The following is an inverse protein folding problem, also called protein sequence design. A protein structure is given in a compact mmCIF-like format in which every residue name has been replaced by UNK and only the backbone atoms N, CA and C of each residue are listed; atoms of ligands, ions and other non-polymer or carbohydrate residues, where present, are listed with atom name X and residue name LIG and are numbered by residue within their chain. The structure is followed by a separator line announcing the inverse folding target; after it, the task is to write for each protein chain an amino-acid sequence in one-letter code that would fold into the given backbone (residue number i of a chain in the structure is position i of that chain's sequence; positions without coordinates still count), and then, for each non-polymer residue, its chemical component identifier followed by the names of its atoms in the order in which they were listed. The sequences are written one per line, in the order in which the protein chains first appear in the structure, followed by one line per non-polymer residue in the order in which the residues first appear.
data_IF_432385180337
#
_entry.id   IF_432385180337
#
_cell.length_a   1.000
_cell.length_b   1.000
_cell.length_c   1.000
_cell.angle_alpha   90.00
_cell.angle_beta   90.00
_cell.angle_gamma   90.00
#
_symmetry.space_group_name_H-M   'P 1'
#
loop_
_entity.id
_entity.type
_entity.pdbx_description
1 polymer ?
#
# COMPACT_ATOMS: atom_id res chain seq x y z
N UNK A 1 -30.02 4.98 -1.81
CA UNK A 1 -29.49 3.70 -1.58
C UNK A 1 -27.95 4.42 -2.20
N UNK A 2 -26.99 4.53 -1.65
CA UNK A 2 -25.53 5.26 -2.00
C UNK A 2 -25.12 3.58 -3.33
N UNK A 3 -24.95 4.35 -4.64
CA UNK A 3 -24.70 3.17 -5.62
C UNK A 3 -23.83 3.51 -5.83
N UNK A 4 -23.19 2.16 -5.23
CA UNK A 4 -21.13 1.62 -5.99
C UNK A 4 -21.18 1.16 -6.99
N UNK A 5 -20.06 1.38 -7.86
CA UNK A 5 -19.40 0.88 -8.99
C UNK A 5 -18.48 0.77 -8.88
N UNK A 6 -17.75 -0.54 -9.40
CA UNK A 6 -16.71 -1.22 -9.30
C UNK A 6 -15.77 -0.97 -10.68
N UNK A 7 -15.20 -0.42 -11.21
CA UNK A 7 -14.56 0.30 -12.17
C UNK A 7 -12.97 -0.10 -12.63
N UNK A 8 -12.55 0.15 -13.85
CA UNK A 8 -10.97 0.65 -14.06
C UNK A 8 -10.53 1.49 -13.80
N UNK A 9 -9.51 2.33 -13.20
CA UNK A 9 -9.57 3.61 -12.84
C UNK A 9 -8.26 3.74 -13.86
N UNK A 10 -8.18 5.53 -14.49
CA UNK A 10 -7.25 6.44 -14.95
C UNK A 10 -6.01 6.62 -14.51
N UNK A 11 -4.87 6.96 -14.62
CA UNK A 11 -3.71 6.96 -13.60
C UNK A 11 -4.04 8.01 -12.82
N UNK A 12 -4.91 9.04 -14.12
CA UNK A 12 -4.91 10.46 -12.97
C UNK A 12 -6.11 10.49 -11.76
N UNK A 13 -6.87 9.46 -12.22
CA UNK A 13 -7.84 8.70 -11.26
C UNK A 13 -7.32 8.57 -10.27
N UNK A 14 -6.48 7.47 -10.33
CA UNK A 14 -5.78 6.65 -9.40
C UNK A 14 -4.94 7.48 -8.66
N UNK A 15 -4.27 8.67 -9.30
CA UNK A 15 -2.88 9.34 -8.59
C UNK A 15 -3.93 11.05 -7.61
N UNK A 16 -5.24 11.35 -7.72
CA UNK A 16 -6.16 12.33 -7.31
C UNK A 16 -6.36 11.25 -6.05
N UNK A 17 -6.65 10.44 -6.16
CA UNK A 17 -7.39 9.20 -4.81
C UNK A 17 -5.85 9.41 -3.96
N UNK A 18 -4.91 8.48 -4.69
CA UNK A 18 -3.71 7.87 -3.59
C UNK A 18 -2.94 9.33 -3.14
N UNK A 19 -3.01 10.37 -3.67
CA UNK A 19 -2.41 11.90 -2.81
C UNK A 19 -2.95 12.25 -2.27
N UNK A 20 -4.25 12.65 -1.87
CA UNK A 20 -5.23 12.93 -1.10
C UNK A 20 -5.47 12.10 0.43
N UNK A 21 -5.13 10.77 -0.05
CA UNK A 21 -5.53 9.38 0.68
C UNK A 21 -4.36 8.67 1.77
N UNK A 22 -4.13 8.37 2.48
CA UNK A 22 -2.50 7.55 3.03
C UNK A 22 -2.54 6.53 2.05
N UNK A 23 -1.61 6.29 1.27
CA UNK A 23 -1.16 5.27 0.65
C UNK A 23 0.58 4.69 1.07
N UNK A 24 0.61 4.14 0.37
CA UNK A 24 2.27 3.32 -0.03
C UNK A 24 2.66 3.71 -1.38
N UNK A 25 3.97 4.23 -1.55
CA UNK A 25 4.40 4.53 -2.82
C UNK A 25 4.39 3.21 -3.48
N UNK A 26 4.11 1.83 -3.39
CA UNK A 26 3.67 0.65 -4.46
C UNK A 26 1.84 0.86 -4.37
N UNK A 27 1.36 1.89 -4.37
CA UNK A 27 -0.29 2.74 -4.63
C UNK A 27 0.24 3.87 -5.12
N UNK A 28 0.89 4.12 -6.39
CA UNK A 28 1.17 5.39 -6.74
C UNK A 28 1.18 5.27 -7.97
N UNK A 29 0.96 6.07 -8.67
CA UNK A 29 0.88 6.88 -10.26
C UNK A 29 2.12 6.65 -10.84
N UNK A 30 3.36 7.01 -10.03
CA UNK A 30 4.67 6.96 -10.48
C UNK A 30 4.95 5.08 -10.54
N UNK A 31 4.70 4.58 -9.29
CA UNK A 31 4.89 2.93 -9.55
C UNK A 31 3.71 2.23 -10.82
N UNK A 32 3.03 2.97 -10.99
CA UNK A 32 1.85 2.15 -12.01
C UNK A 32 2.67 2.59 -13.48
N UNK A 33 2.85 3.70 -13.54
CA UNK A 33 3.36 4.01 -15.22
C UNK A 33 4.62 3.52 -15.39
N UNK A 34 5.77 3.15 -14.65
CA UNK A 34 6.77 2.58 -14.51
C UNK A 34 6.63 0.84 -14.60
N UNK A 35 5.98 0.47 -13.90
CA UNK A 35 5.96 -1.19 -14.43
C UNK A 35 4.67 -1.32 -15.71
N UNK A 36 3.97 -0.45 -16.14
CA UNK A 36 3.55 -0.68 -16.78
C UNK A 36 4.12 -0.72 -18.70
N UNK A 37 5.25 0.63 -18.37
CA UNK A 37 5.94 1.06 -19.34
C UNK A 37 7.32 -0.41 -19.67
N UNK A 38 7.19 -1.19 -18.40
CA UNK A 38 8.66 -2.04 -18.18
C UNK A 38 8.01 -3.81 -18.20
N UNK A 39 7.17 -3.55 -17.63
CA UNK A 39 6.58 -5.31 -17.45
C UNK A 39 4.90 -5.17 -18.38
N UNK A 40 3.98 -4.44 -18.10
CA UNK A 40 2.66 -4.27 -18.73
C UNK A 40 1.75 -5.10 -17.76
N UNK A 41 2.33 -5.38 -16.52
CA UNK A 41 1.86 -6.37 -15.40
C UNK A 41 0.93 -5.50 -14.63
N UNK A 42 -0.01 -4.56 -14.58
CA UNK A 42 -0.21 -3.96 -13.41
C UNK A 42 -1.82 -3.30 -14.13
N UNK A 43 -2.75 -3.49 -13.27
CA UNK A 43 -4.16 -3.10 -13.33
C UNK A 43 -4.37 -2.12 -12.63
N UNK A 44 -5.31 -1.05 -12.77
CA UNK A 44 -5.78 -0.08 -12.01
C UNK A 44 -7.51 -0.28 -11.60
N UNK A 45 -7.49 -0.61 -10.71
CA UNK A 45 -9.34 -0.97 -10.20
C UNK A 45 -9.37 -0.42 -8.85
N UNK A 46 -11.04 0.19 -9.04
CA UNK A 46 -11.54 1.04 -7.73
C UNK A 46 -12.82 0.98 -7.50
N UNK A 47 -13.65 1.59 -6.91
CA UNK A 47 -15.07 1.97 -6.95
C UNK A 47 -15.01 3.49 -6.78
N UNK A 48 -16.33 3.40 -7.37
CA UNK A 48 -16.81 5.31 -7.47
C UNK A 48 -18.66 5.07 -6.69
N UNK A 49 -18.73 6.09 -6.21
CA UNK A 49 -19.88 6.58 -5.70
C UNK A 49 -20.91 6.48 -6.63
N UNK A 50 -22.38 7.20 -6.16
CA UNK A 50 -23.15 7.61 -6.84
C UNK A 50 -23.07 9.56 -7.56
N UNK A 51 -22.23 9.97 -6.94
CA UNK A 51 -21.45 11.30 -7.62
C UNK A 51 -20.24 11.13 -8.64
N UNK A 52 -19.78 9.96 -9.19
CA UNK A 52 -18.61 9.27 -9.31
C UNK A 52 -17.02 9.87 -8.82
N UNK A 53 -17.42 10.15 -7.79
CA UNK A 53 -16.08 10.36 -6.93
C UNK A 53 -15.34 8.76 -6.40
N UNK A 54 -14.19 8.72 -6.51
CA UNK A 54 -13.14 7.45 -6.55
C UNK A 54 -13.51 7.34 -5.04
N UNK A 55 -13.66 5.98 -4.20
CA UNK A 55 -13.89 6.10 -2.47
C UNK A 55 -13.49 4.76 -2.32
N UNK A 56 -12.31 4.05 -3.59
CA UNK A 56 -11.66 2.82 -3.49
C UNK A 56 -10.76 2.81 -4.55
N UNK A 57 -9.46 2.70 -4.43
CA UNK A 57 -8.63 2.66 -5.04
C UNK A 57 -7.40 1.51 -5.36
N UNK A 58 -6.95 0.89 -6.03
CA UNK A 58 -5.98 -0.71 -5.83
C UNK A 58 -5.20 -0.54 -7.47
N UNK A 59 -3.91 -0.99 -6.73
CA UNK A 59 -3.11 -1.22 -7.61
C UNK A 59 -2.97 -2.40 -7.61
N UNK A 60 -2.87 -3.58 -8.79
CA UNK A 60 -2.64 -4.46 -8.36
C UNK A 60 -1.67 -5.03 -9.64
N UNK A 61 -0.57 -6.14 -9.35
CA UNK A 61 0.21 -6.66 -10.41
C UNK A 61 -0.32 -8.27 -10.53
N UNK A 62 0.23 -8.37 -11.97
CA UNK A 62 0.06 -9.95 -12.00
C UNK A 62 1.04 -10.86 -12.41
N UNK A 63 1.24 -12.06 -12.32
CA UNK A 63 2.35 -13.22 -12.90
C UNK A 63 1.80 -14.26 -13.26
N UNK A 64 2.09 -15.14 -14.29
CA UNK A 64 1.78 -16.33 -14.75
C UNK A 64 1.75 -17.02 -13.46
N UNK A 65 1.43 -18.58 -13.09
CA UNK A 65 1.74 -19.04 -12.43
C UNK A 65 0.69 -20.33 -13.12
N UNK A 66 1.51 -20.87 -13.48
CA UNK A 66 1.21 -22.49 -14.67
C UNK A 66 0.74 -21.73 -15.92
N UNK A 67 0.39 -22.60 -16.56
CA UNK A 67 0.41 -22.52 -18.27
C UNK A 67 -0.73 -21.37 -17.96
N UNK A 68 -2.19 -21.10 -17.94
CA UNK A 68 -3.13 -20.61 -18.41
C UNK A 68 -3.42 -19.83 -17.25
N UNK A 69 -2.99 -19.45 -15.56
CA UNK A 69 -3.46 -18.92 -15.09
C UNK A 69 -2.52 -17.89 -14.19
N UNK A 70 -2.65 -17.03 -13.82
CA UNK A 70 -2.21 -15.83 -12.44
C UNK A 70 -2.42 -16.25 -11.34
N UNK A 71 -1.35 -15.37 -10.66
CA UNK A 71 -1.88 -14.63 -9.51
C UNK A 71 -1.41 -13.12 -9.43
N UNK A 72 -2.27 -13.04 -8.40
CA UNK A 72 -2.54 -11.48 -8.33
C UNK A 72 -1.55 -10.39 -6.91
N UNK A 73 -1.07 -9.40 -6.86
CA UNK A 73 -0.59 -9.22 -5.75
C UNK A 73 -1.30 -7.60 -5.11
N UNK A 74 -1.86 -7.07 -4.57
CA UNK A 74 -1.37 -5.88 -4.51
C UNK A 74 -0.80 -5.31 -2.81
N UNK A 75 0.47 -4.65 -3.48
CA UNK A 75 1.29 -4.32 -2.58
C UNK A 75 0.85 -2.93 -1.74
N UNK A 76 0.57 -3.42 -0.44
CA UNK A 76 0.20 -2.09 0.40
C UNK A 76 -0.99 -1.11 -0.04
N UNK A 77 -2.00 -2.63 -0.50
CA UNK A 77 -3.26 -2.08 -1.49
C UNK A 77 -4.46 -3.02 -0.37
N UNK A 78 -5.83 -2.78 -0.66
CA UNK A 78 -6.06 -1.50 -1.65
C UNK A 78 -6.06 -0.43 -0.90
N UNK A 79 -6.07 1.07 -1.38
CA UNK A 79 -5.98 2.25 -0.66
C UNK A 79 -8.02 2.68 -0.46
N UNK A 80 -8.29 2.28 0.68
CA UNK A 80 -9.48 2.77 1.07
C UNK A 80 -10.28 2.85 2.75
N UNK A 81 -10.90 3.52 2.95
CA UNK A 81 -11.89 3.28 4.42
C UNK A 81 -12.00 1.67 5.08
N UNK A 82 -11.07 1.17 5.92
CA UNK A 82 -11.72 -0.30 6.18
C UNK A 82 -12.40 -0.06 7.21
N UNK A 83 -12.69 1.38 8.17
CA UNK A 83 -13.53 0.86 8.99
C UNK A 83 -14.72 0.77 8.29
N UNK A 84 -15.25 1.33 6.98
CA UNK A 84 -16.65 0.82 6.01
C UNK A 84 -16.56 -0.17 5.51
N UNK A 85 -16.81 -1.35 6.56
CA UNK A 85 -17.38 -2.50 6.55
C UNK A 85 -18.17 -2.76 5.08
N UNK A 86 -19.23 -2.10 4.70
CA UNK A 86 -20.25 -1.69 3.59
C UNK A 86 -19.00 -1.66 2.43
N UNK A 87 -18.49 -0.82 2.27
CA UNK A 87 -17.66 -0.54 1.29
C UNK A 87 -16.44 -1.78 0.87
N UNK A 88 -15.63 -2.20 1.93
CA UNK A 88 -14.97 -3.47 2.21
C UNK A 88 -15.82 -4.52 1.32
N UNK A 89 -16.91 -4.73 1.85
CA UNK A 89 -17.35 -5.98 1.17
C UNK A 89 -17.76 -5.72 -0.08
N UNK A 90 -18.43 -4.90 -0.43
CA UNK A 90 -18.31 -4.17 -1.84
C UNK A 90 -17.41 -4.41 -3.15
N UNK A 91 -16.26 -3.82 -2.19
CA UNK A 91 -14.73 -4.07 -3.30
C UNK A 91 -14.53 -5.09 -3.60
N UNK A 92 -14.08 -6.16 -2.34
CA UNK A 92 -13.33 -7.18 -2.01
C UNK A 92 -14.23 -8.25 -2.81
N UNK A 93 -16.04 -8.48 -3.21
CA UNK A 93 -16.80 -9.02 -3.75
C UNK A 93 -16.28 -8.30 -4.79
N UNK A 94 -16.57 -7.63 -5.38
CA UNK A 94 -16.03 -7.35 -7.04
C UNK A 94 -15.00 -7.42 -7.62
N UNK A 95 -13.49 -6.94 -6.85
CA UNK A 95 -13.06 -7.71 -7.56
C UNK A 95 -12.33 -9.25 -7.19
N UNK A 96 -13.01 -10.07 -6.62
CA UNK A 96 -13.02 -11.48 -6.62
C UNK A 96 -13.24 -11.88 -8.06
N UNK A 97 -14.71 -10.99 -8.75
CA UNK A 97 -15.23 -11.14 -9.61
C UNK A 97 -14.33 -10.93 -10.64
N UNK A 98 -13.91 -9.32 -10.89
CA UNK A 98 -13.21 -8.96 -11.32
C UNK A 98 -12.06 -10.10 -12.05
N UNK A 99 -11.09 -10.11 -10.96
CA UNK A 99 -9.87 -11.66 -10.70
C UNK A 99 -10.52 -12.91 -11.20
N UNK A 100 -11.52 -13.13 -11.18
CA UNK A 100 -12.15 -14.49 -11.88
C UNK A 100 -11.90 -14.41 -13.46
N UNK A 101 -12.17 -13.30 -14.27
CA UNK A 101 -12.09 -13.14 -15.15
C UNK A 101 -11.29 -12.78 -16.13
N UNK A 102 -9.89 -12.51 -15.45
CA UNK A 102 -8.87 -12.37 -15.43
C UNK A 102 -7.65 -13.92 -14.89
N UNK A 103 -7.93 -15.40 -15.05
CA UNK A 103 -7.51 -16.52 -15.01
C UNK A 103 -7.04 -16.30 -13.52
N UNK A 104 -7.31 -15.62 -12.59
CA UNK A 104 -6.47 -15.59 -11.54
C UNK A 104 -6.75 -16.79 -10.23
N UNK A 105 -5.92 -17.74 -10.03
CA UNK A 105 -5.65 -18.90 -9.27
C UNK A 105 -5.78 -18.31 -7.65
N UNK A 106 -4.98 -17.21 -7.32
CA UNK A 106 -4.95 -16.18 -6.20
C UNK A 106 -4.83 -15.04 -6.04
N UNK A 107 -5.12 -14.04 -5.12
CA UNK A 107 -4.49 -12.98 -5.17
C UNK A 107 -4.11 -13.17 -3.63
N UNK A 108 -3.08 -12.65 -3.54
CA UNK A 108 -2.61 -11.30 -2.22
C UNK A 108 -2.70 -10.32 -1.74
N UNK A 109 -3.44 -10.29 -1.23
CA UNK A 109 -3.49 -9.07 -0.24
C UNK A 109 -2.93 -8.20 0.99
N UNK A 110 -2.01 -7.14 1.17
CA UNK A 110 -1.76 -6.62 2.15
C UNK A 110 -1.57 -5.61 2.36
N UNK A 111 -3.02 -5.12 2.91
CA UNK A 111 -3.18 -3.63 2.94
C UNK A 111 -2.78 -2.96 3.95
N UNK A 112 -2.59 -1.66 3.93
CA UNK A 112 -1.69 -0.86 4.92
C UNK A 112 -2.79 -0.79 5.77
N UNK A 113 -2.93 -1.45 7.02
CA UNK A 113 -3.65 -1.25 8.22
C UNK A 113 -3.29 -1.49 10.10
N UNK A 114 -3.33 -0.20 9.92
CA UNK A 114 -2.78 -0.05 11.09
C UNK A 114 -3.31 -1.06 12.84
N UNK A 115 -2.42 -1.91 13.51
CA UNK A 115 -2.73 -2.82 14.59
C UNK A 115 -2.33 -1.62 15.82
N UNK A 116 -1.56 -1.48 15.84
CA UNK A 116 -0.79 -0.02 17.22
C UNK A 116 -0.24 0.70 16.75
N UNK A 117 0.02 2.48 16.67
CA UNK A 117 0.89 3.27 16.83
C UNK A 117 1.71 3.41 18.30
N UNK A 118 3.09 2.86 18.22
CA UNK A 118 4.33 2.86 19.00
C UNK A 118 5.25 4.18 19.40
N UNK A 119 5.46 4.11 20.31
CA UNK A 119 6.71 5.15 20.56
C UNK A 119 7.97 4.32 20.30
N UNK A 120 9.12 4.94 19.78
CA UNK A 120 10.36 4.57 19.63
C UNK A 120 10.92 2.83 20.71
N UNK A 121 10.48 3.64 21.37
CA UNK A 121 11.11 2.21 22.63
C UNK A 121 9.99 1.16 23.05
N UNK A 122 9.21 1.26 21.89
CA UNK A 122 7.91 0.28 22.05
C UNK A 122 6.89 0.04 22.72
N UNK A 123 5.85 0.95 23.58
CA UNK A 123 5.13 1.06 24.26
C UNK A 123 4.03 1.82 23.52
N UNK A 124 2.78 0.74 23.59
CA UNK A 124 1.60 1.47 22.44
C UNK A 124 1.05 2.79 22.62
N UNK A 125 1.16 3.80 22.14
CA UNK A 125 0.40 5.32 22.03
C UNK A 125 -1.01 4.49 22.17
N UNK A 126 -1.86 3.91 20.87
CA UNK A 126 -2.83 3.74 20.52
C UNK A 126 -2.92 2.35 19.70
N UNK A 127 -4.05 1.59 20.01
CA UNK A 127 -4.36 0.42 19.38
C UNK A 127 -5.54 0.49 18.60
N UNK A 128 -5.40 -0.10 17.64
CA UNK A 128 -7.34 -0.54 16.61
C UNK A 128 -7.37 -2.02 16.79
N UNK A 129 -8.91 -2.02 16.53
CA UNK A 129 -9.39 -3.16 16.82
C UNK A 129 -9.89 -3.60 15.27
N UNK A 130 -9.25 -4.59 14.89
CA UNK A 130 -9.54 -4.89 13.59
C UNK A 130 -10.44 -6.36 13.64
N UNK A 131 -10.95 -6.68 14.23
CA UNK A 131 -11.92 -7.73 14.46
C UNK A 131 -12.68 -8.08 13.92
N UNK A 132 -13.60 -7.12 13.09
CA UNK A 132 -14.66 -7.12 12.31
C UNK A 132 -14.21 -7.00 11.11
N UNK A 133 -13.04 -6.48 10.37
CA UNK A 133 -12.20 -6.38 9.24
C UNK A 133 -12.10 -7.65 9.24
N UNK A 134 -11.24 -8.58 9.83
CA UNK A 134 -10.68 -9.69 9.78
C UNK A 134 -12.09 -10.74 9.43
N UNK A 135 -12.71 -10.78 10.46
CA UNK A 135 -14.38 -11.62 10.20
C UNK A 135 -14.87 -11.18 8.84
N UNK A 136 -15.22 -9.84 8.20
CA UNK A 136 -15.75 -9.56 7.23
C UNK A 136 -14.75 -10.31 5.88
N UNK A 137 -13.54 -10.04 6.29
CA UNK A 137 -12.75 -10.77 4.77
C UNK A 137 -12.61 -12.14 4.58
N UNK A 138 -12.66 -12.39 5.89
CA UNK A 138 -13.49 -14.37 5.68
C UNK A 138 -14.20 -14.66 5.45
N UNK A 139 -15.40 -13.88 6.01
CA UNK A 139 -16.40 -14.16 5.19
C UNK A 139 -16.71 -13.99 3.86
N UNK A 140 -16.18 -12.96 3.26
CA UNK A 140 -16.15 -12.93 1.72
C UNK A 140 -14.86 -13.81 0.97
N UNK A 141 -14.50 -15.10 1.19
CA UNK A 141 -13.52 -16.43 1.51
C UNK A 141 -12.08 -15.75 1.48
N UNK A 142 -11.48 -14.71 2.03
CA UNK A 142 -10.18 -14.40 2.49
C UNK A 142 -9.57 -15.30 3.24
N UNK A 143 -8.63 -15.63 3.64
CA UNK A 143 -7.81 -16.27 4.72
C UNK A 143 -6.97 -15.37 5.34
N UNK A 144 -7.01 -14.97 6.60
CA UNK A 144 -5.90 -14.22 7.28
C UNK A 144 -4.57 -15.49 7.53
N UNK A 145 -3.36 -14.37 6.97
CA UNK A 145 -2.25 -15.59 7.16
C UNK A 145 -1.64 -15.50 8.55
N UNK A 146 -2.20 -14.81 9.46
CA UNK A 146 -1.90 -14.90 10.79
C UNK A 146 -0.15 -13.49 10.99
N UNK A 147 -0.06 -13.55 11.79
CA UNK A 147 1.42 -12.28 11.91
C UNK A 147 2.75 -12.68 12.05
N UNK A 148 3.33 -12.71 11.14
CA UNK A 148 4.74 -13.39 11.04
C UNK A 148 5.75 -12.58 11.89
N UNK A 149 6.81 -13.00 12.33
CA UNK A 149 7.89 -12.46 12.94
C UNK A 149 9.09 -12.41 12.02
N UNK A 150 9.50 -10.93 11.82
CA UNK A 150 10.81 -11.07 11.05
C UNK A 150 10.47 -10.53 9.29
N UNK A 151 11.51 -11.85 8.74
CA UNK A 151 11.47 -11.64 7.31
C UNK A 151 10.46 -12.69 6.68
N UNK A 152 9.27 -12.17 6.00
CA UNK A 152 8.58 -13.67 5.32
C UNK A 152 8.49 -13.21 3.33
N UNK A 153 8.50 -14.19 3.15
CA UNK A 153 9.02 -13.79 1.51
C UNK A 153 7.18 -13.89 0.80
N UNK A 154 5.98 -13.94 1.77
CA UNK A 154 5.07 -13.95 0.76
C UNK A 154 3.99 -12.59 1.51
N UNK A 155 4.38 -11.97 2.49
CA UNK A 155 4.01 -10.50 2.90
C UNK A 155 5.25 -9.59 2.94
N UNK A 156 4.49 -8.38 3.41
CA UNK A 156 5.51 -7.37 3.22
C UNK A 156 5.73 -7.31 5.04
N UNK A 157 6.79 -6.38 5.05
CA UNK A 157 7.41 -6.06 6.70
C UNK A 157 5.88 -5.65 7.83
N UNK A 158 6.08 -6.18 8.89
CA UNK A 158 4.79 -5.97 9.83
C UNK A 158 4.98 -4.93 10.58
N UNK A 159 6.17 -4.42 10.76
CA UNK A 159 7.05 -3.70 11.43
C UNK A 159 7.59 -2.31 10.82
N UNK A 160 6.89 -1.49 10.94
CA UNK A 160 7.33 -0.07 10.24
C UNK A 160 7.94 1.44 11.20
N UNK A 161 9.53 1.48 10.56
CA UNK A 161 9.23 2.48 11.70
C UNK A 161 9.11 3.93 10.66
N UNK A 162 8.61 4.73 11.00
CA UNK A 162 8.11 5.79 10.57
C UNK A 162 8.81 7.46 10.79
N UNK A 163 9.53 8.19 10.06
CA UNK A 163 9.56 9.48 10.52
C UNK A 163 8.91 10.54 9.06
N UNK A 164 8.08 11.60 9.92
CA UNK A 164 7.41 12.20 9.65
C UNK A 164 8.05 13.95 9.22
N UNK A 165 8.39 13.65 8.16
CA UNK A 165 8.58 15.01 7.39
C UNK A 165 8.19 16.25 7.34
N UNK A 166 7.22 16.10 7.01
CA UNK A 166 5.65 17.13 7.03
C UNK A 166 6.06 18.52 7.57
N UNK A 167 5.78 19.61 7.12
CA UNK A 167 6.25 21.20 8.09
C UNK A 167 7.28 20.88 8.85
N UNK A 168 8.70 20.16 8.26
CA UNK A 168 9.83 20.27 9.11
C UNK A 168 11.02 20.21 8.12
N UNK A 169 11.95 21.44 8.74
CA UNK A 169 13.50 21.41 7.64
C UNK A 169 14.48 20.89 8.43
N UNK A 170 15.16 20.78 7.24
CA UNK A 170 16.62 19.91 7.53
C UNK A 170 17.34 19.38 8.56
N UNK A 171 17.24 21.52 8.74
CA UNK A 171 17.97 21.42 10.23
C UNK A 171 17.30 20.73 11.78
N UNK A 172 15.58 21.26 11.67
CA UNK A 172 14.74 20.40 12.36
C UNK A 172 14.83 19.30 12.60
N UNK A 173 14.55 18.49 11.49
CA UNK A 173 14.87 17.12 11.02
C UNK A 173 16.18 16.46 11.85
N UNK A 174 17.23 17.40 11.37
CA UNK A 174 18.78 16.25 12.16
C UNK A 174 18.92 17.17 13.64
N UNK A 175 18.27 17.96 14.27
CA UNK A 175 18.45 18.31 15.99
C UNK A 175 17.66 17.39 16.44
N UNK A 176 16.48 16.46 15.63
CA UNK A 176 15.57 15.48 16.49
C UNK A 176 15.67 14.39 16.29
N UNK A 177 16.99 13.95 15.60
CA UNK A 177 17.80 13.10 15.86
C UNK A 177 18.51 12.47 16.72
N UNK A 178 18.94 11.33 17.18
CA UNK A 178 19.73 10.96 18.14
C UNK A 178 21.02 11.46 18.23
N UNK A 179 21.78 11.54 18.75
CA UNK A 179 23.46 11.91 18.79
C UNK A 179 24.15 10.97 17.78
N UNK A 180 23.85 9.94 17.69
CA UNK A 180 24.98 8.51 17.04
C UNK A 180 24.64 8.83 15.71
N UNK A 181 23.42 9.09 15.25
CA UNK A 181 22.86 9.31 14.07
C UNK A 181 23.48 10.88 13.63
N UNK A 182 23.62 11.81 14.17
CA UNK A 182 24.08 13.00 13.61
C UNK A 182 25.55 13.33 13.76
N UNK A 183 26.25 12.38 14.69
CA UNK A 183 27.82 11.88 14.83
C UNK A 183 27.93 11.26 13.46
N UNK A 184 27.20 10.45 12.67
CA UNK A 184 27.33 9.74 11.70
C UNK A 184 27.41 10.34 10.35
N UNK A 185 26.32 11.29 10.00
CA UNK A 185 25.89 12.10 8.75
C UNK A 185 27.30 13.19 9.24
N UNK A 186 27.74 13.85 10.20
CA UNK A 186 28.73 14.84 10.41
C UNK A 186 30.21 14.16 9.39
N UNK A 187 30.39 12.96 10.37
CA UNK A 187 31.31 12.47 9.86
C UNK A 187 31.78 11.99 8.01
N UNK A 188 30.50 11.42 7.78
CA UNK A 188 30.46 11.71 6.10
C UNK A 188 30.89 12.48 5.47
N UNK A 189 30.22 13.86 5.48
CA UNK A 189 30.98 14.99 5.15
C UNK A 189 32.32 15.14 5.47
N UNK A 190 32.72 15.10 6.37
CA UNK A 190 34.71 15.38 6.76
C UNK A 190 35.57 14.04 5.80
N UNK A 191 34.27 13.00 5.66
CA UNK A 191 34.86 12.07 4.67
C UNK A 191 34.58 12.05 2.87
N UNK A 192 34.14 13.16 3.07
CA UNK A 192 34.25 13.93 1.47
C UNK A 192 32.95 12.56 0.51
N UNK A 193 32.37 12.14 1.33
CA UNK A 193 30.84 11.34 0.72
C UNK A 193 30.14 12.18 0.16
N UNK A 194 29.71 12.09 -1.00
CA UNK A 194 29.05 12.72 -1.68
C UNK A 194 27.74 11.80 -2.38
N UNK A 195 26.41 12.30 -2.24
CA UNK A 195 25.38 11.61 -2.62
C UNK A 195 24.98 12.63 -3.98
N UNK A 196 25.08 11.41 -4.89
CA UNK A 196 24.17 11.83 -6.63
C UNK A 196 23.18 11.56 -6.88
N UNK A 197 21.85 12.00 -7.48
CA UNK A 197 21.55 11.77 -8.54
C UNK A 197 21.72 11.34 -9.38
N UNK A 198 22.03 9.91 -10.19
CA UNK A 198 21.94 9.97 -11.55
C UNK A 198 20.82 9.36 -12.44
N UNK A 199 20.54 9.97 -13.63
CA UNK A 199 19.53 9.75 -14.47
C UNK A 199 19.29 7.70 -14.69
N UNK A 200 18.35 7.87 -14.64
CA UNK A 200 18.20 6.13 -14.98
C UNK A 200 18.17 6.16 -16.92
N UNK A 201 19.44 5.46 -16.98
CA UNK A 201 19.88 5.40 -18.37
C UNK A 201 18.72 3.93 -18.77
N UNK A 202 17.92 4.44 -20.03
CA UNK A 202 17.04 3.74 -20.30
C UNK A 202 17.59 2.39 -21.31
#
# INVERSE_FOLDING_TARGET
RNIMKFVNLTSEEFEQFTSENFSHYTQSSIHYNNRSKTKGDVHLVGVKDDQEDVIAACLLTEARSLKFFKYFYTHRGPVMDFNNLVLVRFFFKSLTAYLKKHNCLYVLVDPYVLENLRQPNGEIIESFDNRALIKTMEELGYKHQGYTVGYDTMSQIRWLSVLNLKDKSEDQLLKEMDYQTRRNIKKTYEMGVKVKTLPIEE
#
